data_IF_441396572418
#
_entry.id   IF_441396572418
#
_cell.length_a   1.000
_cell.length_b   1.000
_cell.length_c   1.000
_cell.angle_alpha   90.00
_cell.angle_beta   90.00
_cell.angle_gamma   90.00
#
_symmetry.space_group_name_H-M   'P 1'
#
loop_
_entity.id
_entity.type
_entity.pdbx_description
1 polymer ?
#
# COMPACT_ATOMS: atom_id res chain seq x y z
N UNK A 1 -7.95 41.63 50.41
CA UNK A 1 -7.54 40.54 51.61
C UNK A 1 -6.98 39.61 50.52
N UNK A 2 -5.54 39.60 50.09
CA UNK A 2 -4.67 38.18 49.95
C UNK A 2 -4.70 37.30 50.99
N UNK A 3 -5.26 36.06 50.56
CA UNK A 3 -5.19 34.79 51.13
C UNK A 3 -4.18 33.79 50.32
N UNK A 4 -2.78 34.17 50.66
CA UNK A 4 -1.68 33.32 50.40
C UNK A 4 -2.34 31.60 50.71
N UNK A 5 -2.54 31.32 49.59
CA UNK A 5 -2.83 29.37 49.63
C UNK A 5 -1.67 28.93 50.52
N UNK A 6 -1.44 28.28 51.37
CA UNK A 6 -0.89 27.13 51.98
C UNK A 6 -1.07 25.90 50.87
N UNK A 7 -0.19 25.72 50.37
CA UNK A 7 0.12 24.22 49.29
C UNK A 7 0.36 23.10 50.41
N UNK A 8 -0.41 22.39 51.45
CA UNK A 8 -0.17 21.28 51.89
C UNK A 8 0.52 20.72 51.35
N UNK A 9 1.48 19.98 52.22
CA UNK A 9 2.43 19.35 51.83
C UNK A 9 2.29 17.47 50.73
N UNK A 10 0.84 17.42 51.35
CA UNK A 10 0.49 16.16 50.57
C UNK A 10 0.18 16.64 48.94
N UNK A 11 -0.30 17.64 48.66
CA UNK A 11 -0.58 18.10 47.15
C UNK A 11 0.90 18.13 46.41
N UNK A 12 2.03 18.27 47.28
CA UNK A 12 3.10 18.40 46.72
C UNK A 12 3.57 17.26 46.07
N UNK A 13 3.42 15.72 46.91
CA UNK A 13 3.86 14.20 46.87
C UNK A 13 2.78 13.72 46.13
N UNK A 14 1.84 14.39 45.99
CA UNK A 14 1.27 13.87 44.63
C UNK A 14 1.34 14.24 43.24
N UNK A 15 1.32 15.68 43.01
CA UNK A 15 2.21 16.29 41.93
C UNK A 15 3.82 15.69 41.79
N UNK A 16 4.50 14.95 42.54
CA UNK A 16 5.71 13.97 42.25
C UNK A 16 5.16 12.85 41.79
N UNK A 17 4.49 12.74 42.44
CA UNK A 17 4.15 10.87 41.88
C UNK A 17 3.31 11.12 40.19
N UNK A 18 2.81 12.25 40.30
CA UNK A 18 2.34 11.95 38.72
C UNK A 18 3.51 12.25 38.02
N UNK A 19 4.03 13.35 38.21
CA UNK A 19 5.22 13.69 36.87
C UNK A 19 5.98 12.45 37.02
N UNK A 20 6.78 11.76 37.95
CA UNK A 20 7.10 10.49 37.85
C UNK A 20 6.61 9.22 36.59
N UNK A 21 5.24 9.30 37.40
CA UNK A 21 4.77 7.86 36.42
C UNK A 21 4.45 8.59 35.25
N UNK A 22 4.11 9.58 34.90
CA UNK A 22 4.21 10.30 33.47
C UNK A 22 5.41 10.18 32.83
N UNK A 23 6.48 10.42 32.99
CA UNK A 23 7.83 10.67 33.12
C UNK A 23 8.30 9.15 32.33
N UNK A 24 7.65 7.69 33.28
CA UNK A 24 8.47 6.31 32.93
C UNK A 24 7.39 6.40 31.49
N UNK A 25 6.21 6.16 31.70
CA UNK A 25 5.30 6.24 30.84
C UNK A 25 5.98 7.28 29.58
N UNK A 26 6.53 8.18 29.12
CA UNK A 26 7.14 8.58 28.05
C UNK A 26 8.76 8.01 27.73
N UNK A 27 8.94 7.90 29.28
CA UNK A 27 10.46 6.88 28.54
C UNK A 27 10.34 5.35 27.95
N UNK A 28 8.77 4.83 28.17
CA UNK A 28 8.98 3.75 27.49
C UNK A 28 7.92 3.90 26.15
N UNK A 29 7.81 5.44 25.62
CA UNK A 29 7.12 5.54 24.69
C UNK A 29 8.17 5.79 23.93
N UNK A 30 9.22 6.39 24.24
CA UNK A 30 10.53 6.56 22.79
C UNK A 30 11.50 5.38 23.38
N UNK A 31 11.53 4.72 24.01
CA UNK A 31 12.42 3.54 24.33
C UNK A 31 11.95 2.19 23.46
N UNK A 32 10.17 1.98 23.15
CA UNK A 32 9.64 1.59 22.30
C UNK A 32 9.83 1.32 20.88
N UNK A 33 10.55 2.24 20.78
CA UNK A 33 11.24 3.03 19.24
C UNK A 33 10.25 2.84 18.41
N UNK A 34 8.74 3.01 18.79
CA UNK A 34 7.76 3.29 17.82
C UNK A 34 8.27 4.11 16.25
N UNK A 35 8.81 3.05 15.54
CA UNK A 35 9.17 3.85 14.23
C UNK A 35 8.55 4.17 13.66
N UNK A 36 9.45 5.30 12.86
CA UNK A 36 8.08 6.47 11.81
C UNK A 36 7.42 4.94 11.37
N UNK A 37 6.10 5.37 11.12
CA UNK A 37 5.25 4.61 10.83
C UNK A 37 5.33 5.11 9.30
N UNK A 38 5.71 3.92 8.53
CA UNK A 38 5.67 3.78 7.16
C UNK A 38 4.81 4.52 6.46
N UNK A 39 4.42 5.21 5.03
CA UNK A 39 3.30 5.78 4.33
C UNK A 39 2.31 4.24 4.02
N UNK A 40 2.78 3.02 3.97
CA UNK A 40 2.16 1.91 3.97
C UNK A 40 1.39 1.41 4.96
N UNK A 41 1.92 1.73 6.48
CA UNK A 41 0.89 1.21 7.56
C UNK A 41 0.07 2.49 7.92
N UNK A 42 0.23 3.65 7.43
CA UNK A 42 -0.36 5.05 7.57
C UNK A 42 -1.76 4.67 6.89
N UNK A 43 -1.56 4.21 5.62
CA UNK A 43 -2.70 3.89 4.53
C UNK A 43 -3.43 2.68 4.95
N UNK A 44 -2.68 1.86 5.40
CA UNK A 44 -3.50 0.39 5.89
C UNK A 44 -4.13 0.73 7.34
N UNK A 45 -3.83 1.37 8.10
CA UNK A 45 -4.59 1.92 9.50
C UNK A 45 -5.51 2.90 9.02
N UNK A 46 -5.50 3.92 8.07
CA UNK A 46 -6.29 4.73 7.58
C UNK A 46 -7.64 4.40 6.95
N UNK A 47 -7.52 2.81 5.97
CA UNK A 47 -8.38 2.28 5.39
C UNK A 47 -8.88 1.61 6.31
N UNK A 48 -8.44 1.35 7.36
CA UNK A 48 -9.04 0.27 8.15
C UNK A 48 -10.06 1.14 9.54
N UNK A 49 -9.45 2.25 9.78
CA UNK A 49 -10.28 3.02 10.60
C UNK A 49 -11.61 4.40 9.65
N UNK A 50 -11.32 4.00 8.64
CA UNK A 50 -12.34 4.48 7.39
C UNK A 50 -13.96 3.50 7.67
N UNK A 51 -13.18 2.11 7.54
CA UNK A 51 -14.63 1.42 7.55
C UNK A 51 -14.96 1.13 8.95
N UNK A 52 -14.60 1.42 10.53
CA UNK A 52 -15.18 1.73 11.65
C UNK A 52 -15.63 3.03 11.84
N UNK A 53 -15.77 4.03 10.91
CA UNK A 53 -16.05 5.18 10.98
C UNK A 53 -17.61 5.23 10.24
N UNK A 54 -17.45 4.06 8.87
CA UNK A 54 -18.95 4.21 8.61
C UNK A 54 -19.57 3.45 9.07
N UNK A 55 -19.44 2.24 10.04
CA UNK A 55 -20.28 1.77 11.41
C UNK A 55 -21.10 2.79 11.93
N UNK A 56 -20.43 3.59 12.78
CA UNK A 56 -20.80 4.52 13.48
C UNK A 56 -21.46 5.72 12.77
N UNK A 57 -21.44 6.24 11.74
CA UNK A 57 -22.37 6.75 11.01
C UNK A 57 -22.09 7.72 10.95
N UNK A 58 -21.09 8.15 11.47
CA UNK A 58 -20.18 9.64 10.93
C UNK A 58 -19.22 9.86 10.03
N UNK A 59 -19.92 9.49 8.94
CA UNK A 59 -19.14 9.52 8.10
C UNK A 59 -18.23 10.64 7.42
N UNK A 60 -18.89 12.03 7.61
CA UNK A 60 -18.24 13.32 7.45
C UNK A 60 -16.57 13.49 8.47
N UNK A 61 -17.04 13.11 9.67
CA UNK A 61 -15.94 13.15 10.28
C UNK A 61 -14.38 12.50 10.09
N UNK A 62 -14.67 11.66 9.70
CA UNK A 62 -13.36 10.76 9.20
C UNK A 62 -12.72 10.36 8.12
N UNK A 63 -12.53 11.83 7.32
CA UNK A 63 -11.08 11.74 6.76
C UNK A 63 -10.92 11.48 5.63
N UNK A 64 -10.63 11.72 4.47
CA UNK A 64 -9.96 11.41 3.08
C UNK A 64 -8.70 10.45 3.12
N UNK A 65 -8.93 9.24 3.05
CA UNK A 65 -7.84 8.00 3.23
C UNK A 65 -6.62 8.54 3.07
N UNK A 66 -5.28 8.64 4.65
CA UNK A 66 -3.72 8.87 4.22
C UNK A 66 -3.34 8.20 3.43
N UNK A 67 -3.76 7.68 2.28
CA UNK A 67 -2.91 6.79 1.43
C UNK A 67 -1.95 7.63 0.60
N UNK A 68 -0.16 7.69 0.46
CA UNK A 68 0.44 8.49 -0.13
C UNK A 68 0.88 7.40 -1.36
N UNK A 69 0.58 7.61 -2.59
CA UNK A 69 1.58 7.20 -3.49
C UNK A 69 3.01 7.05 -3.11
N UNK A 70 3.68 5.96 -3.19
CA UNK A 70 5.15 5.45 -2.91
C UNK A 70 6.04 5.71 -4.38
N UNK A 71 7.15 6.50 -4.49
CA UNK A 71 7.36 6.28 -5.87
C UNK A 71 8.90 5.51 -5.55
N UNK A 72 8.99 4.48 -6.24
CA UNK A 72 10.01 2.89 -6.16
C UNK A 72 11.16 3.12 -7.42
N UNK A 73 12.04 2.98 -6.89
CA UNK A 73 13.30 2.82 -7.94
C UNK A 73 14.01 1.84 -7.64
N UNK A 74 13.72 0.91 -8.69
CA UNK A 74 14.37 -0.58 -8.59
C UNK A 74 15.75 -0.33 -9.72
N UNK A 75 16.72 -0.74 -8.83
CA UNK A 75 18.06 -0.77 -10.13
C UNK A 75 19.05 -1.31 -9.18
N UNK A 76 20.84 -1.39 -10.49
CA UNK A 76 21.64 -1.78 -10.32
C UNK A 76 22.43 -1.22 -9.13
N UNK A 77 21.95 -0.05 -8.43
CA UNK A 77 22.70 0.65 -7.52
C UNK A 77 22.66 2.10 -7.99
N UNK A 78 22.23 2.18 -9.25
CA UNK A 78 22.21 3.46 -10.04
C UNK A 78 20.84 4.51 -9.28
N UNK A 79 20.34 5.30 -9.56
CA UNK A 79 19.60 6.46 -9.53
C UNK A 79 18.82 6.70 -10.47
N UNK A 80 17.35 6.45 -10.21
CA UNK A 80 16.57 6.67 -11.55
C UNK A 80 16.81 8.08 -12.30
N UNK A 81 16.79 8.34 -13.45
CA UNK A 81 16.88 9.36 -13.93
C UNK A 81 15.69 10.09 -13.96
N UNK A 82 15.15 11.38 -13.97
CA UNK A 82 13.64 11.88 -14.01
C UNK A 82 12.79 11.76 -13.19
N UNK A 83 12.63 11.03 -11.74
CA UNK A 83 12.47 9.92 -11.10
C UNK A 83 12.65 10.58 -9.54
N UNK A 84 11.81 11.45 -8.88
CA UNK A 84 11.93 11.56 -7.82
C UNK A 84 11.63 10.47 -6.55
N UNK A 85 12.23 9.15 -6.56
CA UNK A 85 11.95 7.98 -5.52
C UNK A 85 11.73 8.21 -4.22
N UNK A 86 10.89 8.01 -3.50
CA UNK A 86 10.99 7.80 -2.03
C UNK A 86 11.77 6.15 -1.76
N UNK A 87 12.02 5.43 -2.47
CA UNK A 87 12.50 3.90 -1.94
C UNK A 87 13.02 3.92 -3.05
N UNK A 88 14.48 3.74 -3.31
CA UNK A 88 15.73 3.14 -3.92
C UNK A 88 15.95 1.08 -3.03
N UNK A 89 15.48 0.44 -4.22
CA UNK A 89 15.62 -0.76 -4.13
C UNK A 89 16.85 -1.07 -4.80
N UNK A 90 17.98 -1.50 -4.59
CA UNK A 90 19.16 -2.04 -5.75
C UNK A 90 18.74 -3.63 -5.58
N UNK A 91 18.73 -3.96 -6.77
CA UNK A 91 18.49 -5.70 -7.09
C UNK A 91 19.77 -5.80 -8.21
N UNK A 92 19.83 -7.24 -7.62
CA UNK A 92 21.42 -8.05 -8.30
C UNK A 92 21.24 -8.98 -9.62
N UNK A 93 19.84 -9.25 -9.15
CA UNK A 93 19.08 -10.93 -10.10
C UNK A 93 18.38 -10.32 -10.46
N UNK A 94 17.61 -11.00 -11.55
CA UNK A 94 16.01 -11.11 -12.10
C UNK A 94 15.23 -11.17 -10.80
N UNK A 95 15.41 -12.70 -10.12
CA UNK A 95 15.00 -12.91 -9.08
C UNK A 95 14.68 -12.02 -8.09
N UNK A 96 15.57 -11.46 -7.77
CA UNK A 96 15.58 -10.21 -7.04
C UNK A 96 14.28 -8.95 -7.18
N UNK A 97 14.68 -8.58 -8.62
CA UNK A 97 14.26 -7.88 -9.44
C UNK A 97 12.30 -8.11 -9.41
N UNK A 98 12.23 -9.35 -9.64
CA UNK A 98 10.69 -10.22 -9.33
C UNK A 98 10.49 -10.07 -8.06
N UNK A 99 10.96 -10.12 -6.59
CA UNK A 99 11.01 -10.17 -5.76
C UNK A 99 10.33 -9.04 -5.31
N UNK A 100 11.08 -7.57 -5.72
CA UNK A 100 10.62 -6.46 -5.16
C UNK A 100 9.60 -6.12 -5.62
N UNK A 101 8.97 -6.31 -7.18
CA UNK A 101 7.89 -5.78 -7.70
C UNK A 101 6.49 -6.73 -6.97
N UNK A 102 6.82 -8.04 -6.65
CA UNK A 102 5.91 -9.21 -5.83
C UNK A 102 5.56 -8.26 -4.70
N UNK A 103 6.96 -8.06 -3.91
CA UNK A 103 6.14 -7.38 -2.59
C UNK A 103 5.47 -5.96 -2.35
N UNK A 104 5.75 -5.17 -3.51
CA UNK A 104 5.16 -3.77 -3.90
C UNK A 104 3.22 -4.11 -4.14
N UNK A 105 3.42 -4.77 -5.15
CA UNK A 105 2.03 -5.61 -5.55
C UNK A 105 1.43 -6.27 -4.15
N UNK A 106 1.93 -6.85 -3.51
CA UNK A 106 1.35 -7.54 -1.83
C UNK A 106 0.94 -6.33 -1.22
N UNK A 107 2.20 -5.00 -0.97
CA UNK A 107 1.99 -4.28 0.20
C UNK A 107 0.38 -3.15 -0.35
N UNK A 108 0.78 -3.30 -1.52
CA UNK A 108 -0.49 -2.98 -2.51
C UNK A 108 -1.84 -2.99 -1.89
N UNK A 109 -1.85 -5.18 -1.79
CA UNK A 109 -3.18 -5.36 -1.68
C UNK A 109 -3.72 -5.58 -0.03
N UNK A 110 -2.67 -5.45 0.85
CA UNK A 110 -2.21 -5.20 2.28
C UNK A 110 -3.01 -4.07 2.58
N UNK A 111 -2.34 -2.64 1.99
CA UNK A 111 -2.47 -1.67 2.60
C UNK A 111 -4.12 -1.31 2.27
N UNK A 112 -4.74 -1.83 1.22
CA UNK A 112 -6.41 -1.63 0.97
C UNK A 112 -7.31 -3.11 1.75
N UNK A 113 -6.45 -3.85 2.22
CA UNK A 113 -7.50 -4.87 3.10
C UNK A 113 -7.64 -6.05 2.55
N UNK A 114 -7.01 -6.14 1.52
CA UNK A 114 -6.95 -8.15 1.16
C UNK A 114 -8.34 -7.63 0.92
N UNK A 115 -9.24 -6.91 0.13
CA UNK A 115 -10.65 -6.82 -0.65
C UNK A 115 -11.29 -7.79 0.54
N UNK A 116 -11.25 -7.02 2.15
CA UNK A 116 -12.39 -7.72 3.08
C UNK A 116 -12.87 -5.83 3.68
N UNK A 117 -11.97 -4.83 3.12
CA UNK A 117 -12.54 -3.82 3.96
C UNK A 117 -13.06 -2.81 2.42
N UNK A 118 -14.47 -1.95 2.72
CA UNK A 118 -15.40 -1.40 1.88
C UNK A 118 -14.90 0.24 2.19
N UNK A 119 -13.74 0.80 1.70
CA UNK A 119 -13.20 1.84 1.58
C UNK A 119 -13.56 2.54 0.38
N UNK A 120 -14.79 2.62 -0.62
CA UNK A 120 -15.22 3.09 -0.90
C UNK A 120 -16.51 3.72 -0.67
N UNK A 121 -17.43 3.48 0.04
CA UNK A 121 -18.60 4.27 0.64
C UNK A 121 -19.87 3.75 -0.02
N UNK A 122 -20.35 4.10 0.05
CA UNK A 122 -22.22 4.12 -0.40
C UNK A 122 -22.57 4.42 -2.01
N UNK A 123 -21.83 4.92 -2.38
CA UNK A 123 -22.59 6.28 -3.49
C UNK A 123 -22.10 6.03 -4.84
N UNK A 124 -20.90 5.24 -5.00
CA UNK A 124 -20.30 5.00 -6.44
C UNK A 124 -20.06 2.93 -6.86
N UNK A 125 -21.05 3.26 -7.99
CA UNK A 125 -21.25 2.14 -8.39
C UNK A 125 -20.04 1.16 -9.70
N UNK A 126 -19.50 2.80 -9.71
CA UNK A 126 -18.12 2.39 -10.75
C UNK A 126 -16.89 1.64 -10.03
N UNK A 127 -16.05 1.27 -10.78
CA UNK A 127 -14.92 0.76 -10.27
C UNK A 127 -14.02 1.46 -10.19
N UNK A 128 -13.95 1.88 -8.47
CA UNK A 128 -12.73 2.67 -8.28
C UNK A 128 -11.07 2.07 -7.85
N UNK A 129 -10.00 2.61 -8.77
CA UNK A 129 -8.74 2.48 -8.18
C UNK A 129 -8.05 3.40 -7.49
N UNK A 130 -7.13 2.77 -6.29
CA UNK A 130 -6.21 3.56 -5.91
C UNK A 130 -4.59 3.13 -6.62
N UNK A 131 -3.37 4.08 -6.75
CA UNK A 131 -2.37 4.04 -7.26
C UNK A 131 -1.62 3.42 -5.97
N UNK A 132 -1.15 2.58 -5.54
CA UNK A 132 -0.14 2.06 -4.57
C UNK A 132 1.60 3.15 -4.55
N UNK A 133 1.86 2.72 -5.63
CA UNK A 133 3.21 3.08 -5.88
C UNK A 133 3.20 2.83 -7.08
N UNK A 134 4.23 3.91 -7.82
CA UNK A 134 4.91 4.26 -9.06
C UNK A 134 6.34 4.08 -9.31
N UNK A 135 6.67 2.64 -9.99
CA UNK A 135 7.64 2.31 -10.44
C UNK A 135 8.47 2.73 -11.22
N UNK A 136 9.94 2.84 -11.34
CA UNK A 136 10.69 2.78 -12.57
C UNK A 136 11.99 2.44 -12.62
N UNK A 137 12.21 1.90 -13.55
CA UNK A 137 13.21 0.85 -13.34
C UNK A 137 14.63 1.79 -13.67
N UNK A 138 16.13 2.04 -13.57
CA UNK A 138 17.27 1.79 -13.02
C UNK A 138 17.72 1.42 -15.08
N UNK A 139 18.40 2.51 -15.50
CA UNK A 139 19.29 2.24 -17.12
C UNK A 139 19.68 1.03 -16.82
N UNK A 140 20.52 0.46 -16.11
CA UNK A 140 21.06 -0.65 -16.01
C UNK A 140 20.50 -1.67 -16.81
N UNK A 141 19.31 -1.42 -16.02
CA UNK A 141 18.06 -2.99 -16.16
C UNK A 141 17.73 -2.66 -17.51
N UNK A 142 17.14 -1.68 -18.43
CA UNK A 142 16.96 -1.81 -19.44
C UNK A 142 17.80 -1.80 -20.54
N UNK A 143 19.28 -1.68 -19.74
CA UNK A 143 20.34 -2.23 -21.31
C UNK A 143 20.66 -3.43 -21.04
N UNK A 144 20.18 -4.07 -19.81
CA UNK A 144 20.41 -5.78 -19.33
C UNK A 144 19.55 -6.31 -20.28
N UNK A 145 18.16 -5.95 -20.25
CA UNK A 145 17.05 -6.85 -20.93
C UNK A 145 16.36 -5.72 -21.74
N UNK A 146 16.87 -5.07 -23.20
CA UNK A 146 16.31 -4.58 -23.96
C UNK A 146 14.63 -4.79 -24.81
N UNK A 147 14.77 -5.87 -24.15
CA UNK A 147 13.33 -6.68 -25.26
C UNK A 147 12.21 -6.32 -23.69
N UNK A 148 12.82 -6.31 -22.93
CA UNK A 148 11.91 -6.59 -21.23
C UNK A 148 12.07 -7.64 -21.24
N UNK A 149 10.83 -7.86 -20.33
CA UNK A 149 10.71 -9.54 -19.90
C UNK A 149 9.48 -9.78 -20.35
N UNK A 150 9.05 -10.97 -20.63
CA UNK A 150 7.47 -11.79 -20.42
C UNK A 150 6.54 -11.26 -19.42
N UNK A 151 5.38 -10.74 -19.21
CA UNK A 151 4.80 -10.92 -18.04
C UNK A 151 4.24 -12.54 -17.74
N UNK A 152 4.17 -12.93 -19.11
CA UNK A 152 4.14 -14.62 -17.85
C UNK A 152 5.02 -15.26 -17.32
N UNK A 153 6.64 -14.72 -17.49
CA UNK A 153 7.65 -15.18 -16.73
C UNK A 153 7.42 -14.67 -15.54
N UNK A 154 7.26 -13.17 -15.22
CA UNK A 154 6.67 -12.58 -13.90
C UNK A 154 5.88 -13.67 -13.04
N UNK A 155 4.34 -13.54 -13.86
CA UNK A 155 3.26 -14.63 -13.36
C UNK A 155 4.08 -15.99 -13.15
N UNK A 156 4.47 -16.72 -13.58
CA UNK A 156 5.47 -17.43 -13.08
C UNK A 156 5.91 -17.51 -11.56
N UNK A 157 6.48 -16.90 -11.45
CA UNK A 157 7.53 -16.21 -10.67
C UNK A 157 6.60 -16.10 -9.21
N UNK A 158 5.05 -15.51 -9.56
CA UNK A 158 4.36 -14.80 -8.39
C UNK A 158 3.36 -16.27 -8.09
N UNK A 159 3.50 -17.22 -9.29
CA UNK A 159 3.02 -18.73 -8.76
C UNK A 159 3.87 -19.78 -8.11
N UNK A 160 5.10 -19.92 -8.31
CA UNK A 160 5.52 -20.28 -7.57
C UNK A 160 6.35 -19.96 -6.16
N UNK A 161 6.92 -19.00 -5.99
CA UNK A 161 7.28 -18.20 -4.91
C UNK A 161 6.70 -18.21 -3.78
N UNK A 162 6.75 -18.68 -2.62
CA UNK A 162 6.26 -18.03 -1.48
C UNK A 162 6.32 -16.92 -1.07
N UNK A 163 5.09 -16.02 -0.64
CA UNK A 163 5.15 -14.68 0.17
C UNK A 163 5.67 -15.09 1.77
N UNK A 164 4.94 -16.30 2.25
CA UNK A 164 5.04 -16.43 3.58
C UNK A 164 4.95 -18.17 3.51
N UNK A 165 4.88 -18.63 4.58
CA UNK A 165 5.07 -20.47 4.99
C UNK A 165 3.82 -20.96 4.47
N UNK A 166 2.76 -20.30 4.09
CA UNK A 166 1.22 -21.11 3.89
C UNK A 166 1.28 -20.82 2.79
N UNK A 167 1.46 -19.53 1.94
CA UNK A 167 1.05 -19.40 0.93
C UNK A 167 2.16 -18.46 -0.21
N UNK A 168 1.60 -18.52 -1.82
CA UNK A 168 2.61 -17.86 -2.86
C UNK A 168 2.08 -16.59 -2.93
N UNK A 169 2.82 -15.78 -3.60
CA UNK A 169 2.47 -14.24 -3.72
C UNK A 169 0.94 -14.39 -4.79
N UNK A 170 1.41 -15.37 -5.48
CA UNK A 170 -0.15 -15.47 -6.37
C UNK A 170 -1.32 -15.64 -5.50
N UNK A 171 -1.50 -16.64 -4.99
CA UNK A 171 -2.93 -17.09 -4.17
C UNK A 171 -2.66 -15.96 -2.97
N UNK A 172 -1.77 -15.64 -2.66
CA UNK A 172 -2.26 -14.48 -1.64
C UNK A 172 -2.86 -12.99 -1.94
N UNK A 173 -2.54 -12.60 -3.33
CA UNK A 173 -2.89 -11.25 -4.19
C UNK A 173 -4.21 -11.97 -4.87
N UNK A 174 -4.06 -12.76 -5.48
CA UNK A 174 -5.72 -13.44 -5.99
C UNK A 174 -6.41 -14.45 -5.74
N UNK A 175 -5.87 -14.87 -4.70
CA UNK A 175 -7.09 -15.81 -3.56
C UNK A 175 -6.83 -17.28 -4.86
N UNK A 176 -5.95 -17.53 -5.65
CA UNK A 176 -6.23 -18.62 -6.62
C UNK A 176 -4.80 -19.01 -6.75
N UNK A 177 -4.65 -20.87 -7.34
CA UNK A 177 -3.34 -21.53 -7.46
C UNK A 177 -2.87 -21.46 -9.19
N UNK A 178 -3.60 -20.87 -9.77
CA UNK A 178 -2.96 -20.68 -10.95
C UNK A 178 -3.50 -19.75 -11.94
N UNK A 179 -2.70 -19.70 -13.25
CA UNK A 179 -3.39 -18.96 -13.64
C UNK A 179 -4.84 -18.99 -14.88
N UNK A 180 -4.98 -19.90 -15.24
CA UNK A 180 -5.80 -20.64 -16.11
C UNK A 180 -7.28 -20.92 -14.95
N UNK A 181 -7.32 -20.77 -13.62
CA UNK A 181 -8.65 -20.20 -12.82
C UNK A 181 -9.03 -18.63 -12.42
N UNK A 182 -8.35 -17.88 -13.46
CA UNK A 182 -8.32 -16.52 -14.15
C UNK A 182 -9.71 -15.78 -14.90
N UNK A 183 -10.65 -15.65 -14.78
CA UNK A 183 -11.69 -15.72 -15.41
C UNK A 183 -12.21 -13.87 -15.33
N UNK A 184 -11.29 -12.90 -14.35
CA UNK A 184 -11.56 -12.39 -14.32
C UNK A 184 -10.82 -11.04 -14.34
N UNK A 185 -11.23 -9.49 -13.82
CA UNK A 185 -10.83 -8.44 -13.98
C UNK A 185 -9.16 -8.06 -13.65
N UNK A 186 -8.16 -8.77 -14.07
CA UNK A 186 -6.89 -8.30 -14.02
C UNK A 186 -6.17 -7.86 -15.21
N UNK A 187 -5.40 -6.73 -14.72
CA UNK A 187 -4.21 -6.49 -16.04
C UNK A 187 -3.70 -8.05 -16.60
N UNK A 188 -4.11 -8.36 -17.56
CA UNK A 188 -2.59 -8.63 -17.73
C UNK A 188 -1.37 -8.35 -18.51
N UNK A 189 -0.43 -8.60 -18.15
CA UNK A 189 0.66 -7.93 -18.35
C UNK A 189 1.41 -8.95 -19.44
N UNK A 190 1.48 -8.33 -20.59
CA UNK A 190 2.12 -8.98 -21.79
C UNK A 190 3.55 -8.96 -21.54
N UNK A 191 4.48 -7.38 -21.26
CA UNK A 191 5.47 -7.67 -20.83
C UNK A 191 6.00 -6.59 -20.25
N UNK A 192 7.05 -6.51 -19.53
CA UNK A 192 7.71 -5.73 -18.89
C UNK A 192 8.90 -4.79 -19.61
N UNK A 193 8.68 -4.10 -20.28
CA UNK A 193 9.96 -3.18 -21.16
C UNK A 193 9.94 -1.65 -19.45
N UNK A 194 11.16 -1.99 -19.31
CA UNK A 194 11.85 -1.32 -18.25
C UNK A 194 11.95 0.07 -18.80
N UNK A 195 11.80 0.65 -20.13
CA UNK A 195 12.34 1.92 -20.58
C UNK A 195 10.76 2.51 -19.96
N UNK A 196 9.75 2.01 -19.25
CA UNK A 196 8.35 2.47 -19.43
C UNK A 196 8.06 2.68 -17.65
N UNK A 197 7.16 3.28 -17.91
CA UNK A 197 7.06 3.51 -16.09
C UNK A 197 5.69 2.81 -15.39
N UNK A 198 5.98 2.02 -14.32
CA UNK A 198 4.63 1.63 -14.27
C UNK A 198 4.02 1.59 -12.93
N UNK A 199 2.54 1.40 -12.57
CA UNK A 199 1.86 1.16 -11.56
C UNK A 199 1.68 0.47 -10.84
N UNK A 200 1.30 0.01 -9.69
CA UNK A 200 0.84 -0.50 -8.80
C UNK A 200 -0.04 -0.01 -8.22
N UNK A 201 -1.59 -0.68 -8.61
CA UNK A 201 -2.69 -0.26 -8.58
C UNK A 201 -3.63 -1.68 -8.04
N UNK A 202 -4.12 -1.32 -6.67
CA UNK A 202 -5.67 -2.45 -6.62
C UNK A 202 -7.00 -0.45 -6.35
N UNK A 203 -8.40 -1.70 -6.45
CA UNK A 203 -9.29 -1.19 -6.20
C UNK A 203 -10.62 -1.99 -5.66
N UNK A 204 -11.57 -1.39 -6.05
CA UNK A 204 -12.74 -2.16 -5.74
C UNK A 204 -13.81 -1.75 -6.87
N UNK A 205 -15.01 -2.93 -7.16
CA UNK A 205 -15.97 -2.61 -8.07
C UNK A 205 -17.53 -3.00 -6.65
N UNK A 206 -18.12 -1.95 -6.96
CA UNK A 206 -19.79 -2.05 -6.15
C UNK A 206 -20.61 -2.95 -7.53
N UNK A 207 -20.78 -3.68 -6.93
CA UNK A 207 -22.78 -3.93 -7.38
C UNK A 207 -23.90 -4.42 -7.18
N UNK A 208 -24.72 -3.60 -7.78
CA UNK A 208 -25.95 -4.10 -6.64
C UNK A 208 -26.87 -4.98 -6.24
N UNK A 209 -26.35 -5.61 -7.12
CA UNK A 209 -26.93 -7.18 -7.35
C UNK A 209 -26.06 -8.02 -7.44
N UNK A 210 -24.58 -8.20 -7.85
CA UNK A 210 -23.84 -9.36 -7.67
C UNK A 210 -22.53 -9.67 -6.64
N UNK A 211 -22.82 -9.00 -5.16
CA UNK A 211 -21.81 -8.65 -4.67
C UNK A 211 -20.87 -7.76 -5.14
N UNK A 212 -19.71 -7.36 -3.78
CA UNK A 212 -18.95 -6.27 -4.35
C UNK A 212 -17.70 -7.25 -4.49
N UNK A 213 -16.88 -6.63 -5.78
CA UNK A 213 -15.89 -7.26 -6.24
C UNK A 213 -14.45 -6.47 -6.16
N UNK A 214 -13.79 -7.20 -5.23
CA UNK A 214 -12.29 -6.49 -5.57
C UNK A 214 -11.51 -6.60 -6.73
N UNK A 215 -10.95 -5.42 -7.08
CA UNK A 215 -9.98 -5.67 -8.09
C UNK A 215 -8.42 -5.59 -7.52
N UNK A 216 -7.96 -6.91 -8.17
CA UNK A 216 -6.51 -7.29 -7.15
C UNK A 216 -5.80 -6.66 -7.58
N UNK A 217 -4.76 -6.71 -6.46
CA UNK A 217 -3.40 -5.93 -7.52
C UNK A 217 -2.75 -5.96 -8.42
N UNK A 218 -2.10 -5.10 -9.57
CA UNK A 218 -1.90 -5.06 -10.83
C UNK A 218 -0.89 -4.46 -10.91
N UNK A 219 0.27 -5.14 -12.15
CA UNK A 219 1.18 -4.45 -12.30
C UNK A 219 0.78 -3.72 -13.58
N UNK A 220 0.85 -2.46 -13.53
CA UNK A 220 -0.09 -1.77 -15.29
C UNK A 220 0.84 -0.53 -15.79
N UNK A 221 1.39 -0.42 -16.94
CA UNK A 221 2.53 0.40 -17.67
C UNK A 221 1.23 1.68 -17.41
N UNK A 222 1.75 2.75 -17.00
CA UNK A 222 1.48 4.29 -16.68
C UNK A 222 0.60 4.32 -18.33
N UNK A 223 0.90 4.64 -18.80
CA UNK A 223 0.22 4.97 -20.34
C UNK A 223 -0.74 3.85 -20.58
N UNK A 224 -0.80 3.00 -20.24
CA UNK A 224 -2.41 2.32 -20.04
C UNK A 224 -3.55 2.43 -19.41
N UNK A 225 -2.87 3.13 -17.71
CA UNK A 225 -4.20 3.81 -17.11
C UNK A 225 -5.22 3.79 -17.38
N UNK A 226 -5.10 5.23 -18.23
CA UNK A 226 -6.26 5.78 -18.89
C UNK A 226 -6.97 4.94 -19.63
N UNK A 227 -6.46 3.98 -20.73
CA UNK A 227 -7.39 3.17 -21.18
C UNK A 227 -7.75 1.86 -20.90
N UNK A 228 -7.40 1.35 -19.64
CA UNK A 228 -7.68 0.29 -18.71
C UNK A 228 -9.60 0.42 -18.43
N UNK A 229 -9.97 -0.47 -18.95
CA UNK A 229 -11.25 -0.39 -18.51
C UNK A 229 -11.10 -1.27 -17.00
N UNK A 230 -10.00 -1.52 -16.70
CA UNK A 230 -10.15 -1.62 -15.06
C UNK A 230 -10.50 -0.46 -14.04
N UNK A 231 -10.16 0.74 -14.22
CA UNK A 231 -11.29 1.28 -12.92
C UNK A 231 -11.54 2.69 -13.95
N UNK A 232 -12.93 2.95 -13.56
CA UNK A 232 -13.65 4.20 -14.09
C UNK A 232 -13.18 5.30 -13.38
N UNK A 233 -13.03 5.16 -12.41
CA UNK A 233 -12.25 6.81 -11.69
C UNK A 233 -10.82 6.44 -10.84
N UNK A 234 -9.71 6.88 -10.98
CA UNK A 234 -8.67 7.16 -10.43
C UNK A 234 -8.15 7.95 -9.30
N UNK A 235 -7.52 7.78 -8.59
CA UNK A 235 -7.11 8.92 -7.62
C UNK A 235 -8.17 9.53 -6.37
N UNK A 236 -8.30 8.01 -5.41
CA UNK A 236 -8.46 8.27 -3.92
C UNK A 236 -7.63 8.77 -3.34
N UNK A 237 -6.42 8.93 -3.43
CA UNK A 237 -5.48 9.12 -2.87
C UNK A 237 -4.69 10.71 -2.95
N UNK A 238 -5.26 11.38 -3.66
CA UNK A 238 -5.33 12.97 -3.49
C UNK A 238 -6.69 13.76 -3.50
N UNK A 239 -7.49 13.41 -3.13
CA UNK A 239 -8.84 13.79 -2.41
C UNK A 239 -8.42 14.59 -0.72
#
# INVERSE_FOLDING_TARGET
MKKSGEITTQQIVFLIILIMSFAIILFFIFRLNLGAASNKEICHNSVALFERSKLAGEIDLFGRLNCKTNYDCISRGEKCKDFSADVFSKVLTKEELFKSLANEMSDCWWMFGEGKIDYLGATDFDSQCAICSMVRFGDKISEEYPNGISGEEFYNYLIKEKKDETQTYFQYIYGKENFESFSGQMYKLDSLDFSKKYVILTGQKKSLFSGDSSVYSSLVPLENVSSSKLCSRFDLTKA
#
